data_IF_737003366734
#
_entry.id   IF_737003366734
#
_cell.length_a   1.000
_cell.length_b   1.000
_cell.length_c   1.000
_cell.angle_alpha   90.00
_cell.angle_beta   90.00
_cell.angle_gamma   90.00
#
_symmetry.space_group_name_H-M   'P 1'
#
loop_
_entity.id
_entity.type
_entity.pdbx_description
1 polymer ?
#
# COMPACT_ATOMS: atom_id res chain seq x y z
N UNK A 1 -3.32 -17.27 -0.63
CA UNK A 1 -4.24 -16.35 -0.04
C UNK A 1 -3.66 -16.09 1.15
N UNK A 2 -3.14 -14.99 1.88
CA UNK A 2 -2.93 -14.57 2.56
C UNK A 2 -3.91 -14.60 3.74
N UNK A 3 -4.34 -14.79 5.27
CA UNK A 3 -5.28 -14.58 5.97
C UNK A 3 -4.68 -14.34 7.63
N UNK A 4 -4.75 -13.13 7.60
CA UNK A 4 -4.36 -12.63 9.23
C UNK A 4 -5.80 -12.21 9.77
N UNK A 5 -5.74 -13.25 10.95
CA UNK A 5 -7.21 -13.22 11.78
C UNK A 5 -6.77 -12.95 13.46
N UNK A 6 -7.74 -11.70 13.96
CA UNK A 6 -7.00 -11.17 15.53
C UNK A 6 -5.73 -10.97 15.76
N UNK A 7 -4.87 -10.88 14.86
CA UNK A 7 -3.62 -11.06 15.33
C UNK A 7 -3.22 -9.72 16.19
N UNK A 8 -2.83 -9.81 17.71
CA UNK A 8 -1.96 -8.83 18.69
C UNK A 8 -0.57 -9.25 19.33
N UNK A 9 0.00 -8.63 19.64
CA UNK A 9 1.05 -8.17 20.07
C UNK A 9 1.52 -7.10 20.69
N UNK A 10 1.90 -7.50 22.10
CA UNK A 10 2.89 -6.38 22.65
C UNK A 10 4.19 -6.66 22.85
N UNK A 11 4.56 -5.70 23.45
CA UNK A 11 6.19 -5.14 23.53
C UNK A 11 6.15 -4.79 24.95
N UNK A 12 5.98 -5.36 26.62
CA UNK A 12 5.77 -4.99 27.54
C UNK A 12 4.65 -4.12 27.72
N UNK A 13 4.48 -2.73 28.17
CA UNK A 13 3.44 -2.08 28.13
C UNK A 13 2.72 -1.62 26.88
N UNK A 14 3.24 -1.80 25.52
CA UNK A 14 2.98 -1.43 24.17
C UNK A 14 2.28 -2.03 23.42
N UNK A 15 1.18 -1.68 22.88
CA UNK A 15 0.46 -2.45 22.49
C UNK A 15 0.45 -2.12 21.17
N UNK A 16 0.94 -3.27 20.24
CA UNK A 16 1.62 -2.68 18.77
C UNK A 16 0.68 -3.21 17.65
N UNK A 17 -0.19 -4.41 17.91
CA UNK A 17 -0.80 -4.88 17.29
C UNK A 17 -2.08 -5.16 18.71
N UNK A 18 -3.58 -4.72 18.19
CA UNK A 18 -4.88 -5.16 19.04
C UNK A 18 -6.02 -5.91 17.99
N UNK A 19 -6.02 -7.27 17.87
CA UNK A 19 -6.57 -7.88 17.04
C UNK A 19 -6.47 -6.96 15.27
N UNK A 20 -5.89 -7.34 15.19
CA UNK A 20 -5.80 -6.90 13.69
C UNK A 20 -6.24 -8.37 12.76
N UNK A 21 -6.81 -7.67 11.45
CA UNK A 21 -7.47 -8.70 10.94
C UNK A 21 -7.85 -8.44 9.28
N UNK A 22 -6.99 -8.60 8.74
CA UNK A 22 -7.46 -8.84 6.74
C UNK A 22 -6.97 -9.91 6.14
N UNK A 23 -6.79 -9.55 4.60
CA UNK A 23 -6.39 -10.89 3.69
C UNK A 23 -5.62 -10.15 2.33
N UNK A 24 -4.81 -10.75 1.85
CA UNK A 24 -4.93 -10.73 0.54
C UNK A 24 -4.34 -11.96 -0.30
N UNK A 25 -5.56 -11.62 -1.35
CA UNK A 25 -5.78 -12.44 -2.48
C UNK A 25 -4.43 -12.61 -3.52
N UNK A 26 -4.22 -13.73 -4.29
CA UNK A 26 -3.39 -13.89 -5.34
C UNK A 26 -3.87 -12.97 -6.64
N UNK A 27 -2.70 -12.43 -7.15
CA UNK A 27 -3.00 -11.12 -7.58
C UNK A 27 -3.61 -9.93 -7.67
N UNK A 28 -3.34 -9.65 -5.84
CA UNK A 28 -3.93 -8.88 -5.32
C UNK A 28 -2.96 -7.77 -4.81
N UNK A 29 -2.47 -6.41 -5.22
CA UNK A 29 -1.84 -5.64 -4.35
C UNK A 29 -2.88 -4.94 -3.69
N UNK A 30 -2.20 -5.02 -1.90
CA UNK A 30 -2.90 -4.36 -0.92
C UNK A 30 -1.76 -3.65 0.01
N UNK A 31 -2.34 -2.05 -0.13
CA UNK A 31 -1.48 -1.32 0.58
C UNK A 31 -2.30 -1.37 2.19
N UNK A 32 -0.85 -1.70 3.25
CA UNK A 32 -0.98 -1.85 4.83
C UNK A 32 -0.29 -0.34 5.19
N UNK A 33 -1.33 0.49 5.47
CA UNK A 33 -1.28 1.86 5.64
C UNK A 33 -1.32 2.32 6.90
N UNK A 34 -0.39 3.50 7.57
CA UNK A 34 -0.66 4.28 8.54
C UNK A 34 0.38 4.89 9.20
N UNK A 35 0.31 5.63 10.16
CA UNK A 35 1.43 6.50 10.36
C UNK A 35 2.75 5.86 11.45
N UNK A 36 4.10 6.25 11.53
CA UNK A 36 5.08 5.81 11.67
C UNK A 36 4.37 4.97 13.37
N UNK A 37 4.93 4.54 14.03
CA UNK A 37 4.63 3.78 14.95
C UNK A 37 2.69 2.96 15.13
N UNK A 38 2.30 2.69 13.92
CA UNK A 38 1.23 2.43 13.94
C UNK A 38 1.18 0.81 14.34
N UNK A 39 2.56 0.13 14.28
CA UNK A 39 1.76 -1.59 13.96
C UNK A 39 2.72 -1.49 12.69
N UNK A 40 2.79 -1.23 11.95
CA UNK A 40 2.99 -1.93 10.23
C UNK A 40 3.88 -2.94 10.41
N UNK A 41 5.68 -2.29 10.38
CA UNK A 41 6.93 -3.15 10.85
C UNK A 41 6.71 -4.89 11.76
N UNK A 42 5.60 -4.38 12.97
CA UNK A 42 5.56 -5.57 13.47
C UNK A 42 4.49 -6.46 12.84
N UNK A 43 3.57 -6.30 12.22
CA UNK A 43 2.25 -7.08 11.63
C UNK A 43 3.21 -7.46 10.34
N UNK A 44 4.27 -6.71 9.32
CA UNK A 44 5.01 -7.69 8.21
C UNK A 44 6.02 -8.64 9.30
N UNK A 45 6.53 -8.83 9.92
CA UNK A 45 7.35 -9.52 10.85
C UNK A 45 7.00 -10.54 11.38
N UNK A 46 5.31 -10.32 12.16
CA UNK A 46 4.30 -11.14 12.49
C UNK A 46 4.03 -12.64 10.97
N UNK A 47 3.64 -11.69 10.07
CA UNK A 47 3.28 -12.39 8.55
C UNK A 47 4.17 -13.01 8.44
N UNK A 48 5.92 -12.74 8.53
CA UNK A 48 7.29 -13.71 8.16
C UNK A 48 7.80 -14.97 9.43
N UNK A 49 6.96 -14.52 10.59
CA UNK A 49 6.99 -15.42 11.77
C UNK A 49 8.29 -14.80 11.92
N UNK A 50 9.10 -13.62 12.08
CA UNK A 50 9.83 -13.02 12.86
C UNK A 50 9.75 -12.54 14.01
N UNK A 51 8.23 -12.40 14.34
CA UNK A 51 7.63 -12.12 15.37
C UNK A 51 6.89 -13.02 16.23
N UNK A 52 6.87 -13.54 17.09
CA UNK A 52 5.59 -14.64 17.82
C UNK A 52 4.36 -13.55 18.06
N UNK A 53 3.64 -14.07 17.43
CA UNK A 53 1.87 -13.32 18.01
C UNK A 53 1.71 -13.59 19.85
N UNK A 54 1.00 -12.77 20.02
CA UNK A 54 0.49 -13.04 21.59
C UNK A 54 -1.12 -14.27 21.35
N UNK A 55 -1.53 -13.52 20.29
CA UNK A 55 -3.50 -14.35 19.71
C UNK A 55 -3.14 -14.12 18.68
N UNK A 56 -4.26 -14.83 18.01
CA UNK A 56 -4.71 -14.78 16.84
C UNK A 56 -3.80 -15.37 15.41
N UNK A 57 -3.89 -16.16 14.66
CA UNK A 57 -3.18 -16.89 13.80
C UNK A 57 -2.73 -16.05 12.33
N UNK A 58 -2.23 -16.31 11.98
CA UNK A 58 -1.71 -16.13 10.19
C UNK A 58 -1.50 -17.15 9.56
N UNK A 59 -2.45 -17.33 8.33
CA UNK A 59 -2.55 -18.47 7.60
C UNK A 59 -1.82 -18.13 5.99
N UNK A 60 -1.79 -18.86 4.78
CA UNK A 60 -1.85 -18.87 3.79
C UNK A 60 -2.32 -20.31 3.20
N UNK A 61 -2.76 -20.42 2.54
CA UNK A 61 -4.19 -20.99 1.50
C UNK A 61 -4.73 -21.75 2.76
N UNK A 62 -5.38 -21.19 3.82
CA UNK A 62 -5.94 -21.88 4.87
C UNK A 62 -5.42 -22.88 6.14
N UNK A 63 -3.98 -22.68 5.41
CA UNK A 63 -3.28 -23.42 6.46
C UNK A 63 -2.47 -22.35 7.47
N UNK A 64 -1.88 -22.52 8.70
CA UNK A 64 -0.48 -21.90 9.52
C UNK A 64 0.68 -21.98 8.64
N UNK A 65 1.44 -20.78 8.80
CA UNK A 65 2.08 -20.47 7.84
C UNK A 65 3.43 -20.98 8.46
N UNK A 66 3.83 -22.03 7.85
CA UNK A 66 5.23 -22.94 8.16
C UNK A 66 6.54 -22.59 7.04
N UNK A 67 7.23 -23.09 7.96
CA UNK A 67 8.56 -22.85 6.97
C UNK A 67 8.82 -23.57 5.41
N UNK A 68 7.72 -24.30 4.89
CA UNK A 68 7.67 -24.41 3.48
C UNK A 68 7.23 -23.12 3.21
N UNK A 69 6.17 -22.97 3.64
CA UNK A 69 5.16 -21.71 3.12
C UNK A 69 6.21 -20.06 2.83
N UNK A 70 7.27 -20.00 3.96
CA UNK A 70 7.94 -19.37 4.40
C UNK A 70 8.94 -19.11 2.59
N UNK A 71 9.67 -20.24 2.66
CA UNK A 71 10.18 -20.19 1.30
C UNK A 71 10.21 -19.72 0.17
N UNK A 72 8.32 -19.98 -0.01
CA UNK A 72 7.65 -19.22 -0.89
C UNK A 72 7.48 -17.50 -0.77
N UNK A 73 7.74 -17.25 -0.12
CA UNK A 73 7.85 -15.65 0.13
C UNK A 73 8.88 -15.11 0.04
N UNK A 74 8.24 -13.56 -0.55
CA UNK A 74 9.40 -12.46 -0.64
C UNK A 74 9.65 -11.72 0.24
N UNK A 75 10.43 -11.19 1.46
CA UNK A 75 10.56 -10.06 2.21
C UNK A 75 11.02 -9.11 1.98
N UNK A 76 10.85 -7.72 2.01
CA UNK A 76 11.77 -6.97 1.86
C UNK A 76 11.27 -5.73 3.41
N UNK A 77 12.77 -5.77 4.27
CA UNK A 77 12.16 -4.83 5.41
C UNK A 77 12.82 -3.63 5.68
N UNK A 78 11.99 -3.02 6.03
CA UNK A 78 12.51 -1.36 6.06
C UNK A 78 14.07 -1.59 6.60
N UNK A 79 14.60 -2.25 7.50
CA UNK A 79 15.41 -1.94 7.42
C UNK A 79 16.97 -2.63 6.61
N UNK A 80 17.68 -2.27 6.31
CA UNK A 80 19.02 -2.99 5.30
C UNK A 80 19.44 -4.15 5.52
N UNK A 81 19.13 -4.84 5.92
CA UNK A 81 19.85 -6.03 6.20
C UNK A 81 20.95 -7.06 5.20
N UNK A 82 21.59 -6.11 4.24
CA UNK A 82 22.41 -6.29 2.96
C UNK A 82 23.92 -6.49 3.80
N UNK A 83 24.53 -7.37 3.27
CA UNK A 83 25.97 -7.31 3.30
C UNK A 83 27.24 -6.74 2.98
N UNK A 84 27.54 -4.93 3.75
CA UNK A 84 27.71 -3.89 3.16
C UNK A 84 29.09 -3.81 2.02
N UNK A 85 29.79 -5.37 2.22
CA UNK A 85 31.13 -5.16 1.36
C UNK A 85 31.26 -6.64 0.28
N UNK A 86 29.94 -6.99 0.57
CA UNK A 86 29.70 -7.91 -1.12
C UNK A 86 29.51 -6.90 -2.19
N UNK A 87 29.99 -7.14 -2.96
CA UNK A 87 29.28 -7.21 -4.79
C UNK A 87 28.17 -7.56 -4.56
N UNK A 88 27.10 -6.70 -5.75
CA UNK A 88 26.24 -6.35 -5.70
C UNK A 88 25.31 -7.69 -6.46
N UNK A 89 25.97 -8.07 -7.56
CA UNK A 89 25.98 -9.17 -8.47
C UNK A 89 25.70 -10.56 -7.27
N UNK A 90 27.31 -10.53 -6.56
CA UNK A 90 27.53 -11.82 -5.63
C UNK A 90 26.51 -12.01 -4.80
N UNK A 91 26.46 -10.47 -4.06
CA UNK A 91 24.81 -10.73 -3.30
C UNK A 91 23.94 -11.39 -3.47
N UNK A 92 23.06 -10.90 -4.83
CA UNK A 92 22.14 -11.33 -5.22
C UNK A 92 22.17 -12.72 -6.02
N UNK A 93 23.16 -13.10 -5.99
CA UNK A 93 23.60 -14.82 -6.64
C UNK A 93 23.91 -15.48 -5.30
N UNK A 94 23.80 -14.97 -4.27
CA UNK A 94 24.20 -15.79 -2.98
C UNK A 94 22.84 -16.35 -2.36
N UNK A 95 22.04 -15.25 -2.46
CA UNK A 95 20.60 -15.30 -1.90
C UNK A 95 19.82 -16.40 -2.99
N UNK A 96 20.17 -15.98 -4.03
CA UNK A 96 19.52 -16.87 -5.22
C UNK A 96 19.52 -18.76 -4.84
N UNK A 97 20.84 -18.72 -4.36
CA UNK A 97 21.33 -19.85 -4.13
C UNK A 97 21.01 -20.56 -2.77
N UNK A 98 20.47 -19.67 -2.04
CA UNK A 98 19.54 -19.83 -0.86
C UNK A 98 18.48 -20.12 -0.70
N UNK A 99 17.87 -19.43 -1.74
CA UNK A 99 16.15 -19.65 -2.34
C UNK A 99 16.29 -21.10 -3.04
N UNK A 100 17.42 -22.05 -3.14
CA UNK A 100 17.23 -22.92 -3.78
C UNK A 100 17.23 -23.32 -5.18
N UNK A 101 18.00 -22.09 -6.10
CA UNK A 101 18.43 -22.14 -7.20
C UNK A 101 19.98 -22.74 -7.26
N UNK A 102 19.78 -23.65 -8.22
CA UNK A 102 21.43 -23.81 -9.06
C UNK A 102 22.40 -22.21 -9.05
N UNK A 103 23.53 -22.90 -9.41
CA UNK A 103 24.59 -21.97 -9.79
C UNK A 103 24.30 -21.15 -11.18
N UNK A 104 23.81 -22.13 -12.03
CA UNK A 104 23.73 -20.92 -13.36
C UNK A 104 22.47 -20.44 -13.36
N UNK A 105 21.06 -21.01 -12.93
CA UNK A 105 19.99 -20.64 -12.29
C UNK A 105 20.01 -19.20 -11.47
N UNK A 106 20.90 -19.11 -10.40
CA UNK A 106 20.92 -18.46 -9.62
C UNK A 106 22.16 -16.80 -10.32
N UNK A 107 23.36 -17.13 -11.14
CA UNK A 107 23.60 -16.33 -11.99
C UNK A 107 22.18 -14.96 -13.12
N UNK A 108 21.97 -16.22 -13.82
CA UNK A 108 20.64 -15.31 -14.24
C UNK A 108 19.89 -14.56 -13.70
N UNK A 109 19.34 -15.54 -12.38
CA UNK A 109 18.47 -14.42 -11.96
C UNK A 109 18.91 -13.26 -11.17
N UNK A 110 19.69 -13.68 -10.85
CA UNK A 110 20.69 -11.85 -10.65
C UNK A 110 21.35 -10.69 -11.66
N UNK A 111 21.66 -11.35 -12.64
CA UNK A 111 21.48 -10.49 -14.07
C UNK A 111 20.51 -9.78 -13.92
N UNK A 112 19.29 -10.51 -14.44
CA UNK A 112 17.97 -10.50 -15.04
C UNK A 112 17.59 -8.92 -14.08
N UNK A 113 17.50 -9.46 -12.54
CA UNK A 113 17.09 -8.19 -11.68
C UNK A 113 18.02 -7.23 -12.17
N UNK A 114 19.70 -7.06 -12.04
CA UNK A 114 20.29 -5.89 -11.77
C UNK A 114 19.96 -5.16 -13.24
N UNK A 115 19.61 -6.02 -13.98
CA UNK A 115 19.04 -5.07 -15.64
C UNK A 115 17.85 -4.72 -15.25
N UNK A 116 16.80 -5.35 -15.14
CA UNK A 116 15.55 -4.78 -14.85
C UNK A 116 15.44 -3.76 -13.96
N UNK A 117 16.35 -3.34 -12.78
CA UNK A 117 15.99 -2.67 -11.67
C UNK A 117 16.91 -1.44 -12.12
N UNK A 118 17.92 -1.47 -13.47
CA UNK A 118 18.58 -0.42 -13.66
C UNK A 118 20.10 -0.33 -12.98
N UNK A 119 20.29 -1.82 -12.65
CA UNK A 119 21.46 -1.82 -11.79
C UNK A 119 22.81 -2.51 -12.58
N UNK A 120 22.38 -2.45 -13.21
CA UNK A 120 23.66 -3.55 -14.59
C UNK A 120 25.00 -3.25 -14.20
N UNK A 121 25.10 -1.64 -14.36
CA UNK A 121 26.27 -0.96 -14.54
C UNK A 121 26.99 -1.23 -13.07
N UNK A 122 26.56 -1.38 -12.23
CA UNK A 122 26.81 -1.38 -10.69
C UNK A 122 26.79 -2.98 -10.10
N UNK A 123 26.85 -3.68 -11.02
CA UNK A 123 26.87 -5.17 -10.73
C UNK A 123 28.15 -5.93 -10.04
N UNK A 124 29.36 -4.77 -9.94
CA UNK A 124 30.33 -4.92 -9.44
C UNK A 124 31.14 -4.23 -8.07
N UNK A 125 29.98 -2.62 -7.62
CA UNK A 125 29.84 -2.21 -6.69
C UNK A 125 29.67 -2.85 -5.31
N UNK A 126 30.62 -2.30 -4.46
CA UNK A 126 30.09 -3.00 -3.07
C UNK A 126 28.51 -2.66 -2.19
N UNK A 127 27.88 -3.08 -2.16
CA UNK A 127 26.52 -2.21 -1.51
C UNK A 127 26.45 -1.37 -0.75
N UNK A 128 27.52 -1.30 -0.04
CA UNK A 128 27.98 0.03 1.33
C UNK A 128 28.12 1.36 -0.12
N UNK A 129 28.67 1.06 -0.88
CA UNK A 129 29.14 2.00 -1.97
C UNK A 129 27.55 2.44 -2.77
N UNK A 130 26.83 2.17 -2.76
CA UNK A 130 25.64 2.35 -3.73
C UNK A 130 24.96 3.55 -3.09
N UNK A 131 23.93 4.77 -3.64
CA UNK A 131 23.54 5.30 -2.88
C UNK A 131 21.82 4.50 -2.39
N UNK A 132 21.30 5.21 -1.27
CA UNK A 132 20.09 4.69 -0.54
C UNK A 132 19.04 3.68 -1.69
N UNK A 133 18.95 5.38 -2.62
CA UNK A 133 17.30 4.36 -3.41
C UNK A 133 18.40 3.15 -4.66
N UNK A 134 19.67 2.76 -4.74
CA UNK A 134 20.31 1.92 -5.30
C UNK A 134 20.26 0.53 -4.53
N UNK A 135 20.35 0.83 -2.83
CA UNK A 135 20.23 -0.11 -2.00
C UNK A 135 18.65 -0.45 -1.55
N UNK A 136 18.18 0.28 -1.87
CA UNK A 136 16.24 0.21 -1.68
C UNK A 136 16.00 -1.01 -2.98
N UNK A 137 16.66 -0.81 -4.43
CA UNK A 137 16.49 -1.44 -5.61
C UNK A 137 17.28 -2.97 -5.30
N UNK A 138 17.74 -2.43 -4.47
CA UNK A 138 18.79 -4.14 -4.52
C UNK A 138 18.28 -5.13 -3.39
N UNK A 139 17.68 -4.03 -2.87
CA UNK A 139 16.92 -5.33 -1.76
C UNK A 139 15.38 -5.68 -1.77
N UNK A 140 15.08 -5.16 -3.12
CA UNK A 140 13.82 -5.52 -3.64
C UNK A 140 13.80 -6.20 -4.47
N UNK A 141 15.22 -6.58 -5.44
CA UNK A 141 15.77 -7.51 -6.01
C UNK A 141 15.62 -9.09 -5.24
N UNK A 142 16.36 -8.59 -3.99
CA UNK A 142 16.41 -9.99 -2.81
C UNK A 142 15.27 -10.58 -2.70
N UNK A 143 14.19 -10.10 -2.59
CA UNK A 143 12.53 -10.64 -2.40
C UNK A 143 12.05 -10.63 -3.19
N UNK A 144 12.22 -10.39 -4.52
CA UNK A 144 11.92 -11.12 -6.24
C UNK A 144 12.27 -12.08 -6.11
N UNK A 145 13.90 -12.71 -5.88
CA UNK A 145 15.11 -14.03 -6.51
C UNK A 145 14.15 -15.02 -6.57
N UNK A 146 13.17 -15.60 -5.48
CA UNK A 146 12.59 -16.86 -5.66
C UNK A 146 11.32 -17.07 -6.35
N UNK A 147 10.93 -15.62 -7.50
CA UNK A 147 9.34 -16.20 -7.69
C UNK A 147 8.59 -16.36 -6.60
N UNK A 148 8.15 -15.44 -5.74
CA UNK A 148 7.59 -15.41 -4.27
C UNK A 148 5.57 -15.35 -4.83
N UNK A 149 4.94 -16.31 -4.01
CA UNK A 149 3.68 -16.32 -4.31
C UNK A 149 3.26 -15.31 -3.26
N UNK A 150 3.88 -14.86 -2.41
CA UNK A 150 3.52 -13.88 -1.68
C UNK A 150 4.86 -12.33 -1.06
N UNK A 151 4.46 -11.35 -1.41
CA UNK A 151 6.15 -10.15 -1.72
C UNK A 151 5.07 -9.34 -0.23
N UNK A 152 5.79 -9.40 0.67
CA UNK A 152 5.80 -8.67 1.97
C UNK A 152 7.09 -7.76 1.87
N UNK A 153 6.40 -6.44 1.80
CA UNK A 153 7.27 -4.90 1.59
C UNK A 153 7.06 -4.24 2.85
N UNK A 154 8.18 -3.75 3.34
CA UNK A 154 7.36 -2.84 4.48
C UNK A 154 8.64 -1.93 3.84
N UNK A 155 7.73 -0.60 3.58
CA UNK A 155 8.22 1.08 2.85
C UNK A 155 9.12 0.56 1.75
N UNK A 156 8.88 0.14 0.49
CA UNK A 156 9.26 0.07 -0.56
C UNK A 156 9.76 1.19 -1.19
N UNK A 157 8.75 2.28 -1.06
CA UNK A 157 9.06 3.71 -2.10
C UNK A 157 10.27 4.41 -0.93
N UNK A 158 10.35 4.14 -0.10
CA UNK A 158 10.95 5.18 0.85
C UNK A 158 12.57 5.54 0.46
N UNK A 159 12.77 7.00 0.08
CA UNK A 159 13.73 6.99 -0.54
C UNK A 159 14.14 7.01 -2.07
N UNK A 160 13.57 6.45 -2.63
CA UNK A 160 13.52 6.91 -4.13
C UNK A 160 13.12 8.19 -4.93
N UNK A 161 13.71 8.12 -6.22
CA UNK A 161 13.13 9.36 -6.66
C UNK A 161 12.39 8.86 -7.76
N UNK A 162 11.26 9.76 -8.11
CA UNK A 162 9.85 9.18 -9.22
C UNK A 162 10.39 8.23 -10.26
N UNK A 163 11.48 8.64 -10.77
CA UNK A 163 11.72 7.37 -12.07
C UNK A 163 12.13 5.86 -11.24
N UNK A 164 12.21 5.96 -9.87
CA UNK A 164 12.60 4.58 -9.32
C UNK A 164 11.24 4.20 -8.83
N UNK A 165 10.52 5.13 -8.79
CA UNK A 165 9.08 4.90 -8.12
C UNK A 165 7.96 4.17 -9.36
N UNK A 166 7.67 4.59 -10.50
CA UNK A 166 7.46 4.53 -11.54
C UNK A 166 8.06 2.95 -11.70
N UNK A 167 9.30 2.83 -11.64
CA UNK A 167 10.21 1.10 -12.09
C UNK A 167 9.79 0.37 -11.04
N UNK A 168 9.76 0.47 -9.85
CA UNK A 168 8.95 -0.74 -8.93
C UNK A 168 7.72 -0.70 -8.92
N UNK A 169 6.81 0.27 -9.37
CA UNK A 169 5.71 0.24 -9.80
C UNK A 169 5.10 -0.83 -10.25
N UNK A 170 5.83 -0.64 -11.57
CA UNK A 170 5.73 -1.58 -12.46
C UNK A 170 6.23 -3.13 -12.37
N UNK A 171 7.19 -3.51 -11.78
CA UNK A 171 7.91 -4.76 -11.29
C UNK A 171 7.00 -5.12 -10.46
N UNK A 172 5.97 -4.65 -9.80
CA UNK A 172 5.33 -5.15 -8.39
C UNK A 172 3.39 -5.47 -9.67
N UNK A 173 3.15 -4.51 -10.31
CA UNK A 173 2.49 -4.96 -11.14
C UNK A 173 2.66 -6.58 -12.17
N UNK A 174 3.97 -6.28 -12.56
CA UNK A 174 4.38 -7.83 -13.38
C UNK A 174 3.94 -9.13 -12.60
N UNK A 175 4.26 -8.82 -11.01
CA UNK A 175 4.60 -9.75 -9.88
C UNK A 175 2.77 -10.46 -9.40
N UNK A 176 1.71 -9.23 -9.47
CA UNK A 176 0.53 -9.11 -9.29
C UNK A 176 -0.23 -10.15 -10.68
N UNK A 177 0.35 -9.48 -12.14
CA UNK A 177 -0.34 -10.15 -12.85
C UNK A 177 -0.08 -11.71 -12.95
N UNK A 178 1.21 -11.88 -12.61
CA UNK A 178 1.77 -13.82 -12.30
C UNK A 178 0.71 -14.27 -11.46
N UNK A 179 0.13 -13.43 -10.40
CA UNK A 179 -0.79 -14.03 -9.89
C UNK A 179 0.10 -13.78 -8.40
N UNK A 180 0.57 -13.33 -7.77
CA UNK A 180 1.60 -13.40 -6.46
C UNK A 180 0.53 -12.31 -5.92
N UNK A 181 0.40 -12.63 -4.52
CA UNK A 181 -0.35 -11.76 -3.68
C UNK A 181 0.90 -10.64 -3.20
N UNK A 182 0.70 -9.22 -3.27
CA UNK A 182 2.02 -8.63 -2.40
C UNK A 182 0.72 -7.55 -1.33
N UNK A 183 1.97 -7.35 -0.58
CA UNK A 183 1.44 -6.49 0.86
C UNK A 183 2.65 -5.53 0.56
N UNK A 184 2.35 -4.35 0.22
CA UNK A 184 3.29 -3.44 0.82
C UNK A 184 2.84 -2.35 2.51
N UNK A 185 3.70 -2.43 2.81
CA UNK A 185 3.72 -0.65 4.17
C UNK A 185 4.14 0.36 3.39
N UNK A 186 3.21 1.40 3.57
CA UNK A 186 3.26 3.04 3.52
C UNK A 186 2.65 3.89 4.19
N UNK A 187 3.54 5.07 4.68
CA UNK A 187 2.89 6.30 5.02
C UNK A 187 2.56 7.29 3.82
N UNK A 188 3.04 6.71 2.61
CA UNK A 188 2.68 7.79 1.58
C UNK A 188 1.46 7.55 1.00
N UNK A 189 0.18 8.06 1.29
CA UNK A 189 -1.58 7.49 0.74
C UNK A 189 -1.60 7.71 -0.26
N UNK A 190 -1.61 8.96 -0.87
CA UNK A 190 -1.70 9.19 -2.26
C UNK A 190 -1.36 8.11 -3.37
N UNK A 191 0.45 8.12 -3.22
CA UNK A 191 1.39 7.05 -3.69
C UNK A 191 0.74 5.82 -4.19
N UNK A 192 0.02 5.32 -2.51
CA UNK A 192 -0.44 3.84 -2.36
C UNK A 192 -1.73 3.93 -2.99
N UNK A 193 -2.49 5.05 -3.28
CA UNK A 193 -4.02 4.66 -3.77
C UNK A 193 -4.02 4.93 -4.78
N UNK A 194 -2.91 5.22 -6.12
CA UNK A 194 -2.49 4.64 -7.28
C UNK A 194 -2.04 3.40 -8.32
N UNK A 195 -1.63 2.53 -6.74
CA UNK A 195 -1.17 1.37 -7.08
C UNK A 195 -1.84 0.13 -6.82
N UNK A 196 -2.00 0.38 -5.45
CA UNK A 196 -3.22 -0.87 -4.76
C UNK A 196 -4.58 -0.65 -4.81
N UNK A 197 -5.57 -2.18 -5.16
CA UNK A 197 -6.22 -2.60 -5.13
C UNK A 197 -7.06 -2.35 -4.46
N UNK A 198 -6.80 -2.56 -3.02
CA UNK A 198 -7.25 -2.74 -1.59
C UNK A 198 -6.19 -1.94 -0.49
N UNK A 199 -6.49 -1.51 0.49
CA UNK A 199 -6.20 -0.78 1.66
C UNK A 199 -6.59 -1.12 3.05
N UNK A 200 -5.34 -1.40 3.69
CA UNK A 200 -5.74 -2.03 5.44
C UNK A 200 -5.16 -0.55 5.67
N UNK A 201 -6.02 0.51 6.72
CA UNK A 201 -5.15 1.21 7.18
C UNK A 201 -5.16 0.80 8.90
N UNK A 202 -3.94 1.38 9.83
CA UNK A 202 -4.09 1.09 10.60
C UNK A 202 -3.81 1.98 11.81
N UNK A 203 -4.35 2.52 12.46
CA UNK A 203 -4.08 3.65 13.90
C UNK A 203 -3.82 2.73 15.19
N UNK A 204 -2.82 2.98 15.61
CA UNK A 204 -2.36 2.73 17.32
C UNK A 204 -2.42 1.09 17.25
N UNK A 205 -2.10 0.20 16.48
CA UNK A 205 -2.09 -1.20 16.34
C UNK A 205 -3.52 -1.66 16.07
N UNK A 206 -4.35 -0.86 15.53
CA UNK A 206 -5.95 -1.49 15.60
C UNK A 206 -6.09 -0.91 13.91
N UNK A 207 -7.11 -1.93 13.16
CA UNK A 207 -7.51 -1.42 11.69
C UNK A 207 -8.33 -0.46 11.88
N UNK A 208 -8.56 0.92 11.75
CA UNK A 208 -9.43 1.90 11.35
C UNK A 208 -10.38 1.33 10.19
N UNK A 209 -9.60 1.33 9.06
CA UNK A 209 -10.42 1.32 7.74
C UNK A 209 -9.51 0.02 6.96
N UNK A 210 -10.62 -0.38 6.10
CA UNK A 210 -10.45 -1.49 4.77
C UNK A 210 -11.53 -1.70 3.67
N UNK A 211 -10.67 -1.86 2.79
CA UNK A 211 -11.59 -2.19 1.40
C UNK A 211 -10.79 -1.41 0.26
N UNK A 212 -11.44 -2.09 -0.79
CA UNK A 212 -10.85 -1.44 -2.32
C UNK A 212 -11.01 0.20 -2.20
N UNK A 213 -9.49 0.35 -2.66
CA UNK A 213 -9.78 2.04 -2.65
C UNK A 213 -11.24 2.76 -3.53
N UNK A 214 -11.38 2.30 -4.42
CA UNK A 214 -12.50 2.95 -5.19
C UNK A 214 -13.64 2.67 -4.64
N UNK A 215 -13.92 2.00 -3.72
CA UNK A 215 -15.17 1.82 -2.79
C UNK A 215 -14.94 2.78 -1.60
N UNK A 216 -13.96 2.63 -1.38
CA UNK A 216 -13.61 3.71 0.10
C UNK A 216 -13.90 4.93 -0.14
N UNK A 217 -13.21 5.73 -1.19
CA UNK A 217 -13.76 6.92 -2.10
C UNK A 217 -14.95 7.53 -2.26
N UNK A 218 -15.20 6.20 -2.87
CA UNK A 218 -17.21 6.71 -3.42
C UNK A 218 -18.36 6.54 -2.44
N UNK A 219 -17.70 5.98 -0.86
CA UNK A 219 -18.52 5.62 0.31
C UNK A 219 -18.17 6.72 0.81
N UNK A 220 -17.42 8.16 0.89
CA UNK A 220 -17.03 8.99 1.54
C UNK A 220 -18.71 10.00 1.42
N UNK A 221 -18.86 10.63 2.72
CA UNK A 221 -20.07 11.60 2.84
C UNK A 221 -19.74 12.82 1.81
N UNK A 222 -18.15 13.20 1.04
CA UNK A 222 -18.03 14.17 0.62
C UNK A 222 -17.42 14.11 -0.58
N UNK A 223 -17.52 15.40 -1.14
CA UNK A 223 -17.46 15.30 -2.61
C UNK A 223 -16.27 16.70 -3.00
N UNK A 224 -14.94 16.93 -3.73
CA UNK A 224 -14.60 18.05 -4.01
C UNK A 224 -14.77 18.41 -5.17
N UNK A 225 -15.05 19.80 -5.38
CA UNK A 225 -15.04 20.79 -6.54
C UNK A 225 -14.05 21.44 -6.96
N UNK A 226 -13.08 20.93 -7.68
CA UNK A 226 -12.05 22.25 -7.98
C UNK A 226 -11.89 22.69 -9.27
N UNK A 227 -11.98 24.12 -9.27
CA UNK A 227 -12.23 24.98 -10.07
C UNK A 227 -11.09 25.53 -10.38
N UNK A 228 -10.56 26.23 -11.93
CA UNK A 228 -9.11 26.51 -12.41
C UNK A 228 -9.82 27.34 -12.85
N UNK A 229 -9.15 28.77 -12.46
CA UNK A 229 -9.56 29.97 -13.73
C UNK A 229 -8.69 30.75 -14.20
N UNK A 230 -8.94 31.13 -15.54
CA UNK A 230 -7.51 31.72 -16.40
C UNK A 230 -6.81 32.58 -15.76
N UNK A 231 -6.87 33.55 -14.55
CA UNK A 231 -6.39 34.84 -14.57
C UNK A 231 -6.98 34.64 -12.55
N UNK A 232 -6.36 34.92 -11.15
CA UNK A 232 -6.68 35.17 -9.96
C UNK A 232 -8.41 35.72 -10.02
N UNK A 233 -9.52 34.50 -9.57
CA UNK A 233 -10.49 35.11 -8.90
C UNK A 233 -11.09 35.19 -7.93
N UNK A 234 -11.68 36.03 -7.39
CA UNK A 234 -12.93 35.98 -6.05
C UNK A 234 -13.58 35.79 -6.47
N UNK A 235 -13.78 33.91 -6.40
CA UNK A 235 -15.12 33.32 -6.05
C UNK A 235 -15.79 32.48 -5.17
N UNK A 236 -16.83 33.53 -4.91
CA UNK A 236 -17.37 33.08 -3.25
C UNK A 236 -18.82 32.39 -3.70
N UNK A 237 -19.12 30.82 -3.38
CA UNK A 237 -20.44 30.17 -3.63
C UNK A 237 -21.62 30.97 -2.62
N UNK A 238 -22.58 31.02 -3.07
CA UNK A 238 -23.40 31.51 -1.83
C UNK A 238 -23.44 30.08 -0.55
N UNK A 239 -23.52 30.95 0.41
CA UNK A 239 -23.61 30.03 1.60
C UNK A 239 -22.17 30.25 2.01
N UNK A 240 -20.75 30.12 1.52
CA UNK A 240 -19.56 30.00 1.81
C UNK A 240 -18.56 31.76 1.82
N UNK A 241 -18.37 31.44 3.12
CA UNK A 241 -17.41 32.72 2.98
C UNK A 241 -16.61 33.60 2.36
N UNK A 242 -16.36 34.88 2.03
CA UNK A 242 -15.85 35.30 1.04
C UNK A 242 -13.88 34.56 1.18
N UNK A 243 -13.93 34.29 -0.13
CA UNK A 243 -12.48 33.97 -0.52
C UNK A 243 -11.37 35.03 -1.22
N UNK A 244 -10.21 34.84 -0.83
CA UNK A 244 -9.25 35.36 -1.87
C UNK A 244 -9.32 35.21 -3.46
N UNK A 245 -8.72 36.14 -3.99
CA UNK A 245 -8.88 35.92 -5.33
C UNK A 245 -7.88 34.45 -5.50
N UNK A 246 -7.97 33.71 -6.14
CA UNK A 246 -7.17 32.30 -6.28
C UNK A 246 -7.56 32.05 -7.93
N UNK A 247 -6.14 31.09 -8.75
CA UNK A 247 -6.49 31.09 -9.87
C UNK A 247 -7.32 29.42 -9.53
N UNK A 248 -7.02 28.99 -8.39
CA UNK A 248 -7.94 27.39 -8.40
C UNK A 248 -8.28 27.68 -7.08
N UNK A 249 -9.58 27.11 -6.75
CA UNK A 249 -10.89 27.06 -5.49
C UNK A 249 -11.09 25.57 -5.76
N UNK A 250 -10.90 25.12 -4.64
CA UNK A 250 -11.16 24.09 -4.13
C UNK A 250 -12.56 23.62 -3.09
N UNK A 251 -13.82 23.26 -3.24
CA UNK A 251 -14.93 23.32 -2.35
C UNK A 251 -14.75 21.87 -2.19
N UNK A 252 -15.28 21.74 -0.67
CA UNK A 252 -16.01 20.30 0.27
C UNK A 252 -17.18 20.57 -0.19
N UNK A 253 -17.96 19.65 -0.36
CA UNK A 253 -19.47 19.53 -1.17
C UNK A 253 -20.00 17.94 0.04
N UNK A 254 -21.29 18.18 -0.01
CA UNK A 254 -21.91 16.97 0.58
C UNK A 254 -22.05 16.07 -0.91
N UNK A 255 -21.76 15.10 -0.64
CA UNK A 255 -22.57 13.92 -1.61
C UNK A 255 -23.49 14.36 -2.38
N UNK A 256 -24.15 13.94 -3.55
CA UNK A 256 -25.17 14.54 -4.18
C UNK A 256 -25.25 15.99 -4.26
N UNK A 257 -24.44 16.68 -3.69
CA UNK A 257 -24.55 19.00 -4.36
C UNK A 257 -24.55 18.13 -5.87
N UNK A 258 -25.72 19.04 -6.55
CA UNK A 258 -25.94 19.46 -7.59
C UNK A 258 -25.00 20.56 -7.74
N UNK A 259 -23.81 20.33 -8.65
CA UNK A 259 -22.75 21.30 -8.95
C UNK A 259 -22.73 21.91 -10.50
N UNK A 260 -23.86 21.98 -10.97
CA UNK A 260 -24.29 22.79 -12.19
C UNK A 260 -23.99 24.36 -11.66
N UNK A 261 -24.96 24.75 -10.51
CA UNK A 261 -25.27 25.76 -9.76
C UNK A 261 -23.78 26.50 -9.46
N UNK A 262 -23.28 25.64 -9.12
CA UNK A 262 -21.88 26.32 -8.52
C UNK A 262 -21.11 26.85 -9.86
N UNK A 263 -20.83 25.48 -10.67
CA UNK A 263 -20.27 25.58 -11.87
C UNK A 263 -20.98 26.77 -13.14
N UNK A 264 -21.86 27.72 -12.99
CA UNK A 264 -22.52 28.69 -13.26
C UNK A 264 -22.18 29.66 -12.67
N UNK A 265 -21.97 29.63 -11.18
CA UNK A 265 -21.00 30.58 -10.49
C UNK A 265 -20.18 31.02 -10.51
N UNK A 266 -19.16 29.75 -11.02
CA UNK A 266 -18.03 30.08 -11.26
C UNK A 266 -17.68 30.74 -12.35
N UNK A 267 -18.20 30.54 -13.56
CA UNK A 267 -18.51 30.81 -15.02
C UNK A 267 -19.24 32.67 -14.86
N UNK A 268 -19.43 32.95 -13.93
CA UNK A 268 -20.27 34.36 -13.94
C UNK A 268 -19.30 34.72 -13.49
N UNK A 269 -18.35 34.77 -12.11
CA UNK A 269 -17.31 35.38 -11.72
C UNK A 269 -15.65 35.49 -12.59
N UNK A 270 -15.89 34.85 -13.50
CA UNK A 270 -14.77 34.18 -14.35
C UNK A 270 -14.45 33.65 -15.45
N UNK A 271 -13.63 33.17 -15.97
CA UNK A 271 -13.20 32.37 -17.28
C UNK A 271 -12.71 31.36 -16.34
N UNK A 272 -13.25 29.91 -16.85
CA UNK A 272 -13.33 28.83 -16.05
C UNK A 272 -12.56 27.74 -17.13
N UNK A 273 -11.38 27.58 -17.02
CA UNK A 273 -10.05 26.58 -17.88
C UNK A 273 -10.50 25.20 -17.53
N UNK A 274 -10.58 24.55 -16.58
CA UNK A 274 -10.77 23.81 -16.15
C UNK A 274 -11.75 23.21 -14.89
N UNK A 275 -12.90 22.08 -14.53
CA UNK A 275 -13.17 21.94 -13.29
C UNK A 275 -13.03 20.52 -13.34
N UNK A 276 -13.13 19.92 -12.01
CA UNK A 276 -12.88 18.79 -11.38
C UNK A 276 -13.93 18.07 -10.51
N UNK A 277 -14.68 17.21 -10.48
CA UNK A 277 -15.94 16.95 -9.36
C UNK A 277 -15.71 15.54 -9.11
N UNK A 278 -15.43 15.12 -8.06
CA UNK A 278 -15.53 13.48 -7.83
C UNK A 278 -14.65 13.48 -6.14
N UNK A 279 -14.85 12.33 -5.78
CA UNK A 279 -14.68 11.70 -4.17
C UNK A 279 -13.52 12.34 -4.05
N UNK A 280 -13.07 12.29 -2.70
CA UNK A 280 -11.83 12.60 -1.88
C UNK A 280 -10.29 12.09 -2.31
N UNK A 281 -9.31 12.21 -2.09
CA UNK A 281 -8.48 11.55 -2.67
C UNK A 281 -8.46 10.17 -0.83
N UNK A 282 -7.44 9.52 -0.84
CA UNK A 282 -7.52 8.33 0.23
C UNK A 282 -7.03 9.19 1.91
N UNK A 283 -6.14 9.93 1.61
CA UNK A 283 -5.45 10.89 2.42
C UNK A 283 -6.16 11.42 3.04
N UNK A 284 -7.30 12.01 2.84
CA UNK A 284 -8.75 12.75 3.10
C UNK A 284 -9.68 11.80 4.08
N UNK A 285 -9.94 10.36 3.22
CA UNK A 285 -10.55 9.28 3.51
C UNK A 285 -9.98 9.00 4.83
N UNK A 286 -8.75 8.71 4.77
CA UNK A 286 -7.71 8.00 5.88
C UNK A 286 -8.40 9.86 7.46
N UNK A 287 -7.80 10.74 7.04
CA UNK A 287 -8.57 11.67 7.90
C UNK A 287 -9.55 11.51 8.70
N UNK A 288 -10.61 11.53 7.70
CA UNK A 288 -11.69 11.51 8.89
C UNK A 288 -12.07 10.06 9.26
N UNK A 289 -11.67 9.20 8.87
CA UNK A 289 -11.53 7.80 9.30
C UNK A 289 -10.90 7.62 11.13
N UNK A 290 -9.87 8.37 11.02
CA UNK A 290 -9.16 8.25 12.16
C UNK A 290 -9.96 9.33 12.87
N UNK A 291 -10.44 10.72 13.06
CA UNK A 291 -10.89 11.85 13.77
C UNK A 291 -12.29 11.19 14.31
N UNK A 292 -12.96 10.00 13.51
CA UNK A 292 -14.30 9.39 14.18
C UNK A 292 -13.68 8.21 15.35
N UNK A 293 -14.75 8.43 16.38
CA UNK A 293 -14.53 6.86 17.59
C UNK A 293 -14.71 5.47 16.70
N UNK A 294 -14.26 4.48 16.91
CA UNK A 294 -14.07 3.39 16.09
C UNK A 294 -15.18 2.54 16.39
N UNK A 295 -16.60 3.11 16.57
CA UNK A 295 -17.66 2.40 17.61
C UNK A 295 -18.73 2.61 16.34
N UNK A 296 -18.69 2.96 14.92
CA UNK A 296 -19.81 3.26 13.85
C UNK A 296 -19.00 2.32 12.42
N UNK A 297 -18.54 1.47 12.61
CA UNK A 297 -18.06 0.90 11.21
C UNK A 297 -19.44 0.18 10.90
N UNK A 298 -19.99 0.18 9.81
CA UNK A 298 -21.01 -1.11 9.79
C UNK A 298 -20.64 -2.84 9.51
N UNK A 299 -21.47 -3.22 10.11
CA UNK A 299 -20.88 -4.69 10.27
C UNK A 299 -21.23 -5.26 8.67
N UNK A 300 -20.48 -6.27 8.57
CA UNK A 300 -20.36 -7.07 7.13
C UNK A 300 -22.24 -7.41 7.19
N UNK A 301 -22.56 -6.95 5.99
CA UNK A 301 -24.21 -7.36 5.80
C UNK A 301 -24.01 -9.15 5.29
N UNK A 302 -24.33 -9.57 6.25
CA UNK A 302 -24.98 -10.99 6.36
C UNK A 302 -25.87 -11.19 4.93
N UNK A 303 -25.85 -11.52 3.90
CA UNK A 303 -26.75 -11.60 2.53
C UNK A 303 -25.69 -12.79 2.46
N UNK A 304 -26.07 -14.11 3.05
CA UNK A 304 -25.96 -15.60 2.08
C UNK A 304 -26.02 -16.23 3.24
N UNK A 305 -27.35 -16.37 4.03
CA UNK A 305 -27.54 -17.79 4.71
C UNK A 305 -28.76 -18.01 4.90
N UNK A 306 -29.92 -18.60 3.43
CA UNK A 306 -31.23 -19.21 3.61
C UNK A 306 -31.24 -18.94 2.35
N UNK A 307 -31.21 -20.14 1.91
CA UNK A 307 -32.64 -21.40 1.39
C UNK A 307 -31.65 -22.80 0.97
N UNK A 308 -32.52 -23.79 1.66
CA UNK A 308 -32.09 -24.94 1.38
C UNK A 308 -33.18 -26.31 2.73
N UNK A 309 -33.94 -26.04 3.19
CA UNK A 309 -34.67 -26.65 4.01
C UNK A 309 -35.87 -27.70 2.74
N UNK A 310 -35.92 -28.68 2.73
CA UNK A 310 -36.70 -29.05 1.56
C UNK A 310 -36.77 -30.97 1.91
N UNK A 311 -37.24 -31.60 2.78
CA UNK A 311 -37.86 -32.79 2.63
C UNK A 311 -37.19 -33.99 1.81
N UNK A 312 -37.11 -35.52 2.62
CA UNK A 312 -37.81 -36.51 2.76
C UNK A 312 -36.44 -37.49 3.44
#
# INVERSE_FOLDING_TARGET
MLEVRSVAKRFGPVVALDRVSFQVRPGELVGFLGPNGAGKTTAMRAIMQLVALDEGVVTWNGAPVDDAARLRFGYMPAERGMYPRMAVRDHLTYYARLSGLDAAAAARAADGWLERLGLAERAGDTVQSLSSGNQQRVQLALALLGEPDLLVLDEPFSGLDPVAVDTLSEVLMEQVERGAAVLLSSHQLDLVADLCSAVVIVDRGRVVLRGEVDDLRAASPVRHLEVEFASPTAWSPDGMGPRPPARRHRLELPAGTAVEQLLGSARAAGEVVAHRYGPPDLSEVFRHAVGRPVDEAPAPSDAEAGSGVGRR
#
